data_IF_276018857249
#
_entry.id   IF_276018857249
#
_cell.length_a   1.000
_cell.length_b   1.000
_cell.length_c   1.000
_cell.angle_alpha   90.00
_cell.angle_beta   90.00
_cell.angle_gamma   90.00
#
_symmetry.space_group_name_H-M   'P 1'
#
loop_
_entity.id
_entity.type
_entity.pdbx_description
1 polymer ?
#
# COMPACT_ATOMS: atom_id res chain seq x y z
N UNK A 1 12.54 15.94 -17.51
CA UNK A 1 10.62 15.80 -17.34
C UNK A 1 10.09 15.07 -18.61
N UNK A 2 9.50 13.46 -18.25
CA UNK A 2 9.18 13.15 -19.39
C UNK A 2 7.69 13.47 -19.93
N UNK A 3 7.56 14.21 -21.07
CA UNK A 3 6.38 14.75 -21.68
C UNK A 3 5.41 13.36 -21.88
N UNK A 4 4.62 13.44 -21.13
CA UNK A 4 3.95 11.96 -20.88
C UNK A 4 2.86 12.38 -22.24
N UNK A 5 2.43 13.46 -22.54
CA UNK A 5 1.09 13.39 -24.04
C UNK A 5 2.28 12.72 -25.04
N UNK A 6 3.49 13.56 -25.63
CA UNK A 6 4.23 12.62 -26.46
C UNK A 6 4.24 11.32 -26.58
N UNK A 7 4.20 10.60 -24.84
CA UNK A 7 4.41 8.97 -24.81
C UNK A 7 2.96 8.63 -25.82
N UNK A 8 1.90 9.08 -24.84
CA UNK A 8 0.57 8.44 -25.32
C UNK A 8 0.20 9.02 -26.27
N UNK A 9 0.28 9.98 -27.28
CA UNK A 9 0.22 9.82 -28.89
C UNK A 9 1.20 9.11 -29.28
N UNK A 10 2.34 8.43 -29.02
CA UNK A 10 2.92 7.15 -29.96
C UNK A 10 2.57 6.18 -29.54
N UNK A 11 1.81 6.31 -28.34
CA UNK A 11 1.28 4.66 -28.08
C UNK A 11 0.15 4.44 -28.98
N UNK A 12 -0.77 5.45 -29.13
CA UNK A 12 -1.93 5.36 -29.88
C UNK A 12 -1.79 5.13 -31.44
N UNK A 13 -1.14 5.40 -31.70
CA UNK A 13 -0.51 5.28 -33.00
C UNK A 13 0.04 4.31 -33.15
N UNK A 14 0.62 3.31 -32.27
CA UNK A 14 1.42 2.12 -32.41
C UNK A 14 -0.25 1.05 -32.65
N UNK A 15 -1.24 1.18 -31.27
CA UNK A 15 -2.09 1.00 -31.34
C UNK A 15 -2.97 0.42 -32.47
N UNK A 16 -3.43 1.57 -32.75
CA UNK A 16 -4.06 2.03 -34.40
C UNK A 16 -2.93 1.30 -35.73
N UNK A 17 -2.08 1.25 -35.77
CA UNK A 17 -0.76 0.88 -36.81
C UNK A 17 -1.01 -0.75 -36.42
N UNK A 18 -1.41 -1.59 -35.28
CA UNK A 18 -1.70 -2.84 -35.08
C UNK A 18 -2.70 -3.44 -35.35
N UNK A 19 -3.80 -2.69 -34.94
CA UNK A 19 -5.18 -3.23 -35.61
C UNK A 19 -5.17 -2.79 -36.79
N UNK A 20 -4.50 -1.85 -37.85
CA UNK A 20 -4.57 -1.59 -39.17
C UNK A 20 -4.06 -3.09 -39.86
N UNK A 21 -2.70 -3.63 -39.28
CA UNK A 21 -2.24 -4.56 -39.91
C UNK A 21 -2.80 -6.06 -39.47
N UNK A 22 -3.51 -5.99 -38.44
CA UNK A 22 -4.40 -6.98 -38.10
C UNK A 22 -5.88 -7.46 -39.09
N UNK A 23 -6.23 -6.08 -39.17
CA UNK A 23 -7.69 -5.40 -40.00
C UNK A 23 -7.21 -6.37 -41.78
N UNK A 24 -5.54 -6.30 -41.75
CA UNK A 24 -5.30 -6.47 -43.39
C UNK A 24 -4.98 -7.59 -43.48
N UNK A 25 -4.57 -8.20 -42.59
CA UNK A 25 -4.07 -9.60 -42.78
C UNK A 25 -5.43 -10.60 -42.83
N UNK A 26 -6.35 -10.34 -41.94
CA UNK A 26 -7.89 -11.23 -41.64
C UNK A 26 -8.70 -10.60 -42.96
N UNK A 27 -8.54 -9.58 -43.90
CA UNK A 27 -9.37 -9.45 -45.43
C UNK A 27 -10.24 -10.85 -45.80
N UNK A 28 -11.29 -11.28 -45.32
CA UNK A 28 -12.24 -12.45 -45.78
C UNK A 28 -12.87 -12.82 -44.42
N UNK A 29 -11.99 -12.31 -43.57
CA UNK A 29 -13.23 -13.35 -42.31
C UNK A 29 -14.14 -12.31 -42.11
N UNK A 30 -15.37 -12.71 -41.56
CA UNK A 30 -16.64 -12.57 -40.96
C UNK A 30 -16.44 -11.90 -39.82
N UNK A 31 -15.42 -12.28 -39.11
CA UNK A 31 -15.52 -11.83 -37.57
C UNK A 31 -14.19 -11.13 -36.85
N UNK A 32 -13.44 -10.22 -37.73
CA UNK A 32 -12.90 -9.20 -36.97
C UNK A 32 -13.22 -8.50 -35.93
N UNK A 33 -12.12 -9.00 -34.94
CA UNK A 33 -12.38 -8.29 -33.31
C UNK A 33 -11.10 -7.67 -33.00
N UNK A 34 -11.30 -5.89 -33.34
CA UNK A 34 -9.95 -5.73 -32.96
C UNK A 34 -9.36 -5.75 -31.49
N UNK A 35 -7.79 -5.88 -31.33
CA UNK A 35 -7.39 -5.62 -30.09
C UNK A 35 -7.80 -4.74 -29.69
N UNK A 36 -7.61 -4.75 -27.84
CA UNK A 36 -7.82 -3.63 -26.84
C UNK A 36 -6.55 -3.52 -26.07
N UNK A 37 -6.53 -3.05 -25.80
CA UNK A 37 -5.14 -2.31 -25.27
C UNK A 37 -5.35 -1.76 -23.80
N UNK A 38 -5.11 -2.43 -22.38
CA UNK A 38 -5.22 -1.89 -20.84
C UNK A 38 -4.05 -1.30 -20.50
N UNK A 39 -4.23 -0.01 -20.06
CA UNK A 39 -3.32 1.15 -19.83
C UNK A 39 -3.53 0.75 -18.21
N UNK A 40 -2.70 0.26 -17.14
CA UNK A 40 -2.86 0.96 -15.81
C UNK A 40 -1.87 2.10 -15.11
N UNK A 41 -2.06 2.66 -15.05
CA UNK A 41 -1.68 4.30 -14.63
C UNK A 41 -2.58 4.98 -13.22
N UNK A 42 -1.45 5.57 -12.74
CA UNK A 42 -1.88 6.52 -11.33
C UNK A 42 -2.36 7.62 -12.15
N UNK A 43 -3.49 8.16 -11.55
CA UNK A 43 -4.11 9.57 -12.35
C UNK A 43 -2.70 10.50 -11.88
N UNK A 44 -2.04 10.52 -11.09
CA UNK A 44 -1.03 11.83 -11.56
C UNK A 44 -0.12 12.34 -12.59
N UNK A 45 -0.04 10.99 -13.33
CA UNK A 45 0.47 11.17 -14.64
C UNK A 45 0.27 12.45 -15.19
N UNK A 46 -1.32 12.76 -15.54
CA UNK A 46 -2.07 13.22 -16.74
C UNK A 46 -2.40 14.97 -15.24
N UNK A 47 -1.21 15.85 -16.04
CA UNK A 47 -1.43 16.68 -15.32
C UNK A 47 -2.77 17.69 -15.81
N UNK A 48 -3.50 17.53 -16.83
CA UNK A 48 -3.96 18.33 -17.75
C UNK A 48 -5.60 17.42 -18.26
N UNK A 49 -6.92 17.89 -18.72
CA UNK A 49 -7.75 17.15 -18.95
C UNK A 49 -7.49 16.14 -20.82
N UNK A 50 -6.21 15.99 -20.48
CA UNK A 50 -5.55 15.44 -22.12
C UNK A 50 -6.07 13.95 -21.86
N UNK A 51 -6.12 12.86 -20.64
CA UNK A 51 -6.49 11.99 -20.47
C UNK A 51 -7.64 11.46 -21.51
N UNK A 52 -8.78 12.44 -21.34
CA UNK A 52 -9.94 12.09 -21.77
C UNK A 52 -9.57 11.75 -24.03
N UNK A 53 -8.67 12.71 -24.25
CA UNK A 53 -8.31 12.71 -25.32
C UNK A 53 -7.69 11.44 -25.86
N UNK A 54 -6.82 10.72 -25.16
CA UNK A 54 -6.25 9.27 -25.52
C UNK A 54 -6.94 7.91 -25.03
N UNK A 55 -7.85 8.10 -24.28
CA UNK A 55 -8.70 6.66 -23.30
C UNK A 55 -10.11 7.14 -23.70
N UNK A 56 -10.29 6.20 -24.90
CA UNK A 56 -11.28 5.67 -25.28
C UNK A 56 -12.65 5.24 -23.71
N UNK A 57 -12.33 4.76 -23.10
CA UNK A 57 -12.74 4.26 -21.60
C UNK A 57 -12.13 4.32 -20.35
N UNK A 58 -12.52 4.93 -19.01
CA UNK A 58 -11.50 5.12 -18.26
C UNK A 58 -12.23 4.17 -17.11
N UNK A 59 -11.72 3.32 -16.47
CA UNK A 59 -12.23 2.87 -15.07
C UNK A 59 -11.31 3.01 -14.19
N UNK A 60 -12.08 4.65 -13.16
CA UNK A 60 -11.76 4.27 -11.96
C UNK A 60 -11.40 2.96 -10.63
N UNK A 61 -10.18 2.78 -10.63
CA UNK A 61 -10.03 1.70 -9.71
C UNK A 61 -10.18 2.34 -8.27
N UNK A 62 -11.00 2.32 -7.15
CA UNK A 62 -10.86 2.63 -6.48
C UNK A 62 -10.19 1.79 -5.39
N UNK A 63 -9.65 2.12 -4.01
CA UNK A 63 -8.39 1.50 -3.42
C UNK A 63 -9.49 0.80 -2.67
N UNK A 64 -9.37 -0.24 -2.23
CA UNK A 64 -9.82 -1.29 -1.58
C UNK A 64 -9.60 -1.16 -0.10
N UNK A 65 -8.72 -0.69 0.25
CA UNK A 65 -8.17 -0.09 1.50
C UNK A 65 -8.47 1.83 1.68
N UNK A 66 -8.60 2.13 2.92
CA UNK A 66 -8.52 3.46 2.98
C UNK A 66 -8.99 3.58 5.20
N UNK A 67 -8.83 4.83 5.03
CA UNK A 67 -8.66 4.41 6.52
C UNK A 67 -10.01 4.16 7.26
N UNK A 68 -10.89 4.03 6.84
CA UNK A 68 -12.31 3.45 6.95
C UNK A 68 -12.36 1.95 7.51
N UNK A 69 -11.51 1.22 6.28
CA UNK A 69 -11.96 -0.17 6.10
C UNK A 69 -10.87 -0.96 6.61
N UNK A 70 -9.62 -0.47 6.96
CA UNK A 70 -8.63 -0.75 7.02
C UNK A 70 -8.93 -1.53 8.62
N UNK A 71 -9.09 -1.33 9.59
CA UNK A 71 -9.36 -2.32 10.33
C UNK A 71 -10.10 -2.93 10.11
N UNK A 72 -11.36 -3.53 9.62
CA UNK A 72 -12.27 -4.41 9.08
C UNK A 72 -11.46 -5.90 8.64
N UNK A 73 -10.24 -5.21 7.52
CA UNK A 73 -9.75 -6.05 7.10
C UNK A 73 -8.65 -7.22 7.60
N UNK A 74 -7.90 -5.80 8.69
CA UNK A 74 -6.79 -6.35 9.35
C UNK A 74 -8.24 -7.48 10.54
N UNK A 75 -8.73 -7.23 11.28
CA UNK A 75 -9.43 -7.68 12.23
C UNK A 75 -10.02 -9.40 11.28
N UNK A 76 -10.06 -9.35 9.86
CA UNK A 76 -10.67 -10.32 9.37
C UNK A 76 -9.51 -11.71 9.59
N UNK A 77 -7.82 -11.08 9.33
CA UNK A 77 -7.00 -11.54 9.25
C UNK A 77 -6.78 -12.30 10.62
N UNK A 78 -6.96 -11.22 11.61
CA UNK A 78 -6.78 -11.59 13.16
C UNK A 78 -7.25 -12.81 13.34
N UNK A 79 -8.33 -12.71 13.32
CA UNK A 79 -9.97 -13.72 13.45
C UNK A 79 -9.28 -15.09 13.05
N UNK A 80 -8.75 -14.75 11.44
CA UNK A 80 -8.63 -16.06 11.04
C UNK A 80 -7.44 -17.18 11.30
N UNK A 81 -6.36 -16.53 12.07
CA UNK A 81 -5.45 -17.05 12.71
C UNK A 81 -5.72 -17.26 14.40
N UNK A 82 -7.06 -16.63 14.35
CA UNK A 82 -7.05 -17.29 16.19
C UNK A 82 -6.17 -16.68 17.33
N UNK A 83 -6.01 -15.17 16.94
CA UNK A 83 -5.18 -14.29 17.43
C UNK A 83 -5.79 -13.18 18.30
N UNK A 84 -7.17 -12.69 17.30
CA UNK A 84 -7.57 -11.32 17.46
C UNK A 84 -8.24 -10.62 19.13
N UNK A 85 -8.26 -12.01 19.79
CA UNK A 85 -8.29 -11.90 21.19
C UNK A 85 -7.56 -11.54 22.24
N UNK A 86 -6.66 -11.77 21.83
CA UNK A 86 -4.91 -11.10 22.53
C UNK A 86 -4.67 -9.85 22.54
N UNK A 87 -5.17 -8.84 21.63
CA UNK A 87 -5.04 -7.41 21.32
C UNK A 87 -6.45 -7.15 21.84
N UNK A 88 -5.78 -5.49 22.84
CA UNK A 88 -6.59 -4.49 22.88
C UNK A 88 -6.93 -4.17 21.54
N UNK A 89 -8.42 -3.79 21.93
CA UNK A 89 -9.11 -3.43 20.27
C UNK A 89 -9.39 -2.19 20.16
N UNK A 90 -9.01 -1.47 21.00
CA UNK A 90 -9.39 0.32 21.51
C UNK A 90 -7.69 1.00 20.94
N UNK A 91 -6.29 0.18 21.14
CA UNK A 91 -5.14 -0.27 20.19
C UNK A 91 -5.26 -0.31 18.89
N UNK A 92 -5.63 -1.24 18.72
CA UNK A 92 -6.16 -2.01 17.21
C UNK A 92 -6.85 -0.66 16.71
N UNK A 93 -8.17 -0.35 16.56
CA UNK A 93 -8.49 0.73 16.24
C UNK A 93 -7.66 1.66 15.75
N UNK A 94 -7.29 2.58 17.06
CA UNK A 94 -6.05 3.85 16.91
C UNK A 94 -4.70 3.51 15.54
N UNK A 95 -4.19 2.54 15.46
CA UNK A 95 -2.99 1.94 15.32
C UNK A 95 -3.30 1.95 13.45
N UNK A 96 -4.53 0.80 12.94
CA UNK A 96 -4.84 0.80 12.20
C UNK A 96 -5.48 1.99 11.09
N UNK A 97 -5.74 3.23 11.75
CA UNK A 97 -5.64 4.33 11.03
C UNK A 97 -4.58 5.24 10.70
N UNK A 98 -3.47 4.30 10.88
CA UNK A 98 -2.22 4.70 9.95
C UNK A 98 -1.18 3.47 9.30
N UNK A 99 -2.55 2.67 8.35
CA UNK A 99 -2.60 1.72 7.51
C UNK A 99 -3.42 1.83 6.16
N UNK A 100 -3.13 2.58 4.89
CA UNK A 100 -3.85 2.58 4.34
C UNK A 100 -3.51 2.14 2.96
N UNK A 101 -2.86 1.24 2.96
CA UNK A 101 -1.92 0.33 1.88
C UNK A 101 -2.13 -1.59 2.63
N UNK A 102 -3.13 -2.14 1.68
CA UNK A 102 -3.20 -3.64 2.02
C UNK A 102 -2.38 -4.17 1.90
N UNK A 103 -0.85 -4.13 1.01
CA UNK A 103 0.37 -4.89 1.33
C UNK A 103 0.84 -4.07 2.40
N UNK A 104 1.04 -3.27 2.67
CA UNK A 104 1.47 -3.09 4.19
C UNK A 104 0.89 -4.21 5.47
N UNK A 105 -0.49 -3.98 5.63
CA UNK A 105 -1.20 -4.68 6.11
C UNK A 105 -1.06 -6.03 6.17
N UNK A 106 -1.14 -7.01 4.90
CA UNK A 106 -0.71 -8.02 5.03
C UNK A 106 0.41 -8.41 5.25
N UNK A 107 1.88 -7.19 5.16
CA UNK A 107 3.00 -7.81 5.47
C UNK A 107 3.01 -7.74 6.89
N UNK A 108 2.66 -6.76 7.78
CA UNK A 108 2.25 -6.61 9.04
C UNK A 108 1.91 -7.53 9.53
N UNK A 109 0.86 -8.34 9.55
CA UNK A 109 0.13 -9.65 9.90
C UNK A 109 1.47 -10.87 9.79
N UNK A 110 2.01 -11.01 8.40
CA UNK A 110 2.62 -11.74 8.38
C UNK A 110 4.21 -11.57 8.80
N UNK A 111 4.60 -10.89 9.33
CA UNK A 111 5.82 -10.67 10.15
C UNK A 111 5.46 -10.99 11.52
N UNK A 112 4.24 -10.47 11.95
CA UNK A 112 3.74 -10.40 13.14
C UNK A 112 3.91 -12.50 13.62
N UNK A 113 3.03 -12.89 12.89
CA UNK A 113 3.13 -14.44 12.70
C UNK A 113 4.75 -14.57 13.06
N UNK A 114 5.50 -14.60 12.14
CA UNK A 114 6.92 -15.13 11.95
C UNK A 114 7.63 -14.65 13.56
N UNK A 115 7.21 -13.84 14.10
CA UNK A 115 8.33 -13.10 15.22
C UNK A 115 7.48 -13.94 16.53
N UNK A 116 5.98 -14.22 16.36
CA UNK A 116 5.67 -14.61 17.33
C UNK A 116 6.15 -16.52 17.67
N UNK A 117 6.33 -16.76 16.33
CA UNK A 117 6.33 -18.42 15.90
C UNK A 117 8.09 -18.47 16.64
N UNK A 118 8.75 -17.11 16.48
CA UNK A 118 10.41 -17.18 16.77
C UNK A 118 10.23 -16.88 18.59
N UNK A 119 9.61 -16.05 19.17
CA UNK A 119 10.37 -15.53 20.43
C UNK A 119 9.65 -16.49 21.46
N UNK A 120 8.79 -17.13 21.33
CA UNK A 120 8.06 -18.30 22.38
C UNK A 120 8.28 -17.87 23.92
N UNK A 121 8.35 -16.50 23.91
CA UNK A 121 8.19 -15.77 25.27
C UNK A 121 6.76 -15.11 25.59
N UNK A 122 6.03 -15.80 26.58
CA UNK A 122 4.55 -15.49 27.18
C UNK A 122 4.76 -14.24 27.97
N UNK A 123 6.30 -13.54 27.88
CA UNK A 123 6.01 -11.83 28.48
C UNK A 123 5.88 -10.91 27.94
N UNK A 124 5.98 -10.87 26.46
CA UNK A 124 6.06 -9.91 25.57
C UNK A 124 4.53 -9.24 25.07
N UNK A 125 4.49 -8.48 25.73
CA UNK A 125 3.03 -7.45 24.72
C UNK A 125 2.69 -7.83 23.58
N UNK A 126 1.60 -8.09 22.93
CA UNK A 126 0.80 -8.47 21.98
C UNK A 126 0.88 -7.26 20.93
N UNK A 127 0.78 -6.14 21.97
CA UNK A 127 0.47 -4.87 21.34
C UNK A 127 1.57 -3.74 20.96
N UNK A 128 2.27 -3.93 21.93
CA UNK A 128 3.83 -3.43 21.80
C UNK A 128 4.58 -4.16 21.06
N UNK A 129 4.32 -5.18 20.50
CA UNK A 129 5.55 -5.89 19.53
C UNK A 129 4.38 -6.02 17.91
N UNK A 130 3.54 -5.60 18.12
CA UNK A 130 2.55 -5.49 16.47
C UNK A 130 2.80 -3.90 16.71
N UNK A 131 2.91 -2.91 17.53
CA UNK A 131 3.18 -1.75 17.10
C UNK A 131 4.63 -1.15 17.04
N UNK A 132 5.83 -2.12 16.67
CA UNK A 132 6.81 -2.04 16.58
C UNK A 132 7.15 -2.73 15.23
N UNK A 133 6.29 -3.37 14.23
CA UNK A 133 5.89 -3.99 13.33
C UNK A 133 5.74 -3.08 12.50
N UNK A 134 3.98 -2.28 13.00
CA UNK A 134 3.46 -1.57 12.09
C UNK A 134 4.68 -0.32 12.03
N UNK A 135 4.91 -0.06 13.07
CA UNK A 135 6.24 1.36 13.13
C UNK A 135 7.39 1.34 12.10
N UNK A 136 8.04 0.16 11.96
CA UNK A 136 9.10 -0.56 11.02
C UNK A 136 8.29 -0.46 9.32
N UNK A 137 7.11 -0.83 9.11
CA UNK A 137 6.93 -0.83 7.77
C UNK A 137 6.32 0.41 7.12
N UNK A 138 5.92 1.33 8.77
CA UNK A 138 5.05 2.73 7.95
C UNK A 138 6.43 3.98 7.98
N UNK A 139 7.74 3.66 9.06
CA UNK A 139 8.14 4.59 9.25
C UNK A 139 9.76 3.71 9.15
N UNK A 140 10.46 2.95 7.93
CA UNK A 140 11.28 2.43 7.91
C UNK A 140 12.42 3.27 8.20
N UNK A 141 12.83 4.58 7.58
CA UNK A 141 14.33 5.17 8.03
C UNK A 141 14.15 5.76 8.95
N UNK A 142 12.87 5.90 10.15
CA UNK A 142 13.05 6.55 11.70
C UNK A 142 13.49 4.76 12.54
N UNK A 143 12.54 3.93 12.02
CA UNK A 143 12.91 2.71 12.55
C UNK A 143 14.38 2.64 12.47
N UNK A 144 15.14 2.79 11.79
CA UNK A 144 16.57 2.48 11.55
C UNK A 144 17.57 3.13 12.07
N UNK A 145 16.76 5.03 12.21
CA UNK A 145 17.85 5.43 13.04
C UNK A 145 17.65 5.26 14.23
N UNK A 146 16.53 4.49 14.83
CA UNK A 146 16.04 4.29 15.80
C UNK A 146 17.18 3.18 16.85
N UNK A 147 17.52 1.84 15.73
CA UNK A 147 18.21 1.08 16.37
C UNK A 147 19.82 1.59 16.47
N UNK A 148 19.83 3.09 15.52
CA UNK A 148 21.06 2.98 15.50
C UNK A 148 21.35 4.14 17.06
N UNK A 149 20.16 4.16 17.70
CA UNK A 149 20.33 5.57 18.81
C UNK A 149 20.12 7.06 18.38
N UNK A 150 19.03 6.96 17.50
CA UNK A 150 18.91 8.31 16.85
C UNK A 150 17.55 8.03 16.25
N UNK A 151 17.26 9.34 15.58
CA UNK A 151 15.35 9.39 14.84
C UNK A 151 14.74 9.68 15.83
N UNK A 152 13.31 10.20 15.36
CA UNK A 152 12.30 10.74 16.23
C UNK A 152 11.80 10.34 17.13
N UNK A 153 11.54 8.86 17.56
CA UNK A 153 10.87 8.39 18.10
C UNK A 153 11.78 8.18 19.47
N UNK A 154 13.44 8.20 18.93
CA UNK A 154 14.51 7.81 20.35
C UNK A 154 14.37 9.35 20.87
N UNK A 155 14.48 10.59 20.20
CA UNK A 155 14.25 11.77 20.85
C UNK A 155 13.19 11.59 21.93
N UNK A 156 11.82 11.11 21.80
CA UNK A 156 10.86 11.48 22.11
C UNK A 156 11.49 10.67 23.79
N UNK A 157 11.63 9.71 23.43
CA UNK A 157 11.76 8.36 24.54
C UNK A 157 12.96 9.08 25.68
N UNK A 158 14.05 10.51 24.97
CA UNK A 158 14.82 10.75 25.59
C UNK A 158 14.45 11.84 27.00
N UNK A 159 13.28 12.86 25.79
CA UNK A 159 12.86 13.84 26.42
C UNK A 159 12.07 13.57 27.62
N UNK A 160 11.33 12.63 27.25
CA UNK A 160 10.61 12.09 28.88
C UNK A 160 10.98 11.26 29.61
N UNK A 161 12.60 10.49 29.70
CA UNK A 161 13.21 10.46 30.92
C UNK A 161 13.78 11.23 31.02
N UNK A 162 13.87 12.96 30.85
CA UNK A 162 14.61 13.46 31.25
C UNK A 162 13.21 14.51 32.19
N UNK A 163 12.17 14.56 31.51
CA UNK A 163 10.63 15.10 31.97
C UNK A 163 10.55 14.35 33.59
N UNK A 164 10.58 13.27 33.36
CA UNK A 164 10.82 12.19 34.62
C UNK A 164 11.73 12.42 35.75
N UNK A 165 12.97 13.07 35.57
CA UNK A 165 14.49 13.27 36.36
C UNK A 165 14.35 14.27 36.93
N UNK A 166 13.28 15.40 36.16
CA UNK A 166 13.06 17.08 36.57
C UNK A 166 11.97 16.49 37.29
N UNK A 167 11.10 15.93 37.49
CA UNK A 167 9.82 15.91 38.33
C UNK A 167 10.40 15.11 39.51
N UNK A 168 11.44 14.60 39.88
CA UNK A 168 11.87 14.31 41.33
C UNK A 168 12.11 14.72 42.54
#
# INVERSE_FOLDING_TARGET
>A
RFNSNLIFERLREVNHLVNLQKANKLKGEKSYKPLRFFYLLKDDIFVTKERTKFFDFIIPIVPVLDGSNSYDQFIRHLKRGNIYEKFDKTFLQRLLLYIDDMRVLKNVYNEFLVYMNRLNNTDLSWDKMLAMIVYKNVFPRDFCDLQLGGGYVHELFMQKDKAREEAI
#
